data_IF_584659803043
#
_entry.id   IF_584659803043
#
_cell.length_a   1.000
_cell.length_b   1.000
_cell.length_c   1.000
_cell.angle_alpha   90.00
_cell.angle_beta   90.00
_cell.angle_gamma   90.00
#
_symmetry.space_group_name_H-M   'P 1'
#
loop_
_entity.id
_entity.type
_entity.pdbx_description
1 polymer ?
#
# COMPACT_ATOMS: atom_id res chain seq x y z
N UNK A 1 -1.04 -12.20 -22.26
CA UNK A 1 -0.47 -12.31 -21.10
C UNK A 1 0.27 -12.87 -20.39
N UNK A 2 1.43 -13.05 -20.85
CA UNK A 2 2.81 -13.19 -20.33
C UNK A 2 3.45 -11.72 -20.40
N UNK A 3 2.97 -10.72 -20.75
CA UNK A 3 3.36 -9.53 -20.49
C UNK A 3 2.93 -8.44 -19.15
N UNK A 4 1.96 -8.91 -18.57
CA UNK A 4 1.69 -8.84 -17.59
C UNK A 4 2.13 -8.62 -16.00
N UNK A 5 2.76 -9.69 -15.96
CA UNK A 5 3.99 -10.27 -14.98
C UNK A 5 4.85 -9.50 -14.69
N UNK A 6 5.86 -9.61 -16.16
CA UNK A 6 6.85 -8.50 -16.06
C UNK A 6 6.85 -7.15 -15.72
N UNK A 7 5.93 -7.12 -15.45
CA UNK A 7 5.69 -4.96 -15.06
C UNK A 7 6.02 -5.01 -13.67
N UNK A 8 5.69 -5.91 -12.79
CA UNK A 8 5.60 -6.06 -11.38
C UNK A 8 7.24 -5.87 -10.76
N UNK A 9 8.06 -6.36 -11.62
CA UNK A 9 9.44 -6.89 -11.63
C UNK A 9 10.65 -5.59 -11.78
N UNK A 10 10.10 -4.74 -12.61
CA UNK A 10 10.93 -3.69 -13.10
C UNK A 10 11.03 -2.32 -11.76
N UNK A 11 10.05 -1.87 -11.30
CA UNK A 11 10.17 -0.62 -10.63
C UNK A 11 10.97 -0.65 -9.06
N UNK A 12 11.91 -1.75 -8.72
CA UNK A 12 12.38 -2.33 -7.68
C UNK A 12 14.19 -1.66 -7.06
N UNK A 13 13.80 -0.26 -8.31
CA UNK A 13 15.18 0.52 -7.83
C UNK A 13 15.25 2.05 -7.87
N UNK A 14 14.67 1.94 -6.68
CA UNK A 14 14.85 3.02 -5.95
C UNK A 14 13.88 3.83 -4.61
N UNK A 15 13.64 2.88 -3.34
CA UNK A 15 13.74 3.12 -2.18
C UNK A 15 11.51 3.17 -1.71
N UNK A 16 11.00 3.03 -2.84
CA UNK A 16 9.76 3.32 -2.63
C UNK A 16 8.48 3.06 -3.53
N UNK A 17 8.17 1.36 -3.47
CA UNK A 17 6.80 0.92 -4.23
C UNK A 17 5.90 0.89 -3.35
N UNK A 18 4.93 1.83 -3.81
CA UNK A 18 3.81 2.06 -3.33
C UNK A 18 3.16 1.28 -4.41
N UNK A 19 2.38 0.06 -4.44
CA UNK A 19 1.88 -0.97 -5.30
C UNK A 19 0.32 0.17 -4.91
N UNK A 20 0.35 1.30 -5.92
CA UNK A 20 -1.31 1.72 -5.81
C UNK A 20 -2.36 0.50 -6.66
N UNK A 21 -3.40 0.43 -5.87
CA UNK A 21 -4.41 -0.26 -6.73
C UNK A 21 -4.47 -0.24 -7.78
N UNK A 22 -4.07 -1.25 -8.44
CA UNK A 22 -4.39 -1.51 -10.62
C UNK A 22 -5.10 -0.85 -11.06
N UNK A 23 -6.72 -0.41 -10.30
CA UNK A 23 -7.74 -0.37 -10.97
C UNK A 23 -7.71 1.24 -10.96
N UNK A 24 -7.26 2.26 -9.81
CA UNK A 24 -7.30 3.44 -10.54
C UNK A 24 -6.26 4.51 -11.17
N UNK A 25 -4.90 3.29 -11.77
CA UNK A 25 -3.98 3.58 -12.28
C UNK A 25 -3.97 3.35 -13.76
N UNK A 26 -5.15 3.56 -14.60
CA UNK A 26 -4.51 3.92 -15.94
C UNK A 26 -3.15 4.55 -15.72
N UNK A 27 -2.40 3.70 -15.91
CA UNK A 27 -0.96 4.04 -16.11
C UNK A 27 -1.02 4.25 -17.84
N UNK A 28 -1.12 5.21 -17.66
CA UNK A 28 -1.26 6.18 -19.58
C UNK A 28 0.93 5.67 -19.69
N UNK A 29 0.43 4.49 -20.17
CA UNK A 29 2.07 4.08 -21.03
C UNK A 29 2.65 5.45 -21.08
N UNK A 30 4.06 5.63 -19.94
CA UNK A 30 4.90 6.65 -20.54
C UNK A 30 5.17 6.86 -21.97
N UNK A 31 4.00 7.41 -22.58
CA UNK A 31 4.16 7.72 -24.13
C UNK A 31 5.85 8.15 -24.03
N UNK A 32 6.78 7.61 -24.47
CA UNK A 32 7.85 9.17 -24.83
C UNK A 32 7.63 9.86 -25.79
N UNK A 33 7.60 11.02 -24.72
CA UNK A 33 6.90 12.39 -25.41
C UNK A 33 7.86 12.42 -26.38
N UNK A 34 7.63 12.64 -27.71
CA UNK A 34 8.37 13.10 -28.52
C UNK A 34 8.35 14.30 -29.19
N UNK A 35 9.56 15.16 -29.13
CA UNK A 35 9.50 16.54 -29.30
C UNK A 35 9.67 16.70 -30.77
N UNK A 36 9.06 17.83 -31.36
CA UNK A 36 9.53 17.97 -33.01
C UNK A 36 9.92 19.44 -33.21
N UNK A 37 10.03 20.38 -32.23
CA UNK A 37 10.43 21.56 -32.00
C UNK A 37 10.69 22.11 -30.92
N UNK A 38 11.32 22.81 -31.17
CA UNK A 38 12.01 23.85 -29.77
C UNK A 38 12.26 25.55 -30.14
N UNK A 39 12.21 25.96 -29.32
CA UNK A 39 12.35 27.43 -29.26
C UNK A 39 12.68 28.42 -28.02
N UNK A 40 12.19 29.74 -28.00
CA UNK A 40 13.08 30.59 -26.60
C UNK A 40 11.22 31.61 -26.65
N UNK A 41 10.36 31.55 -26.05
CA UNK A 41 9.35 33.26 -26.14
C UNK A 41 9.84 34.51 -24.93
N UNK A 42 9.79 34.94 -25.71
CA UNK A 42 10.36 36.83 -25.18
C UNK A 42 9.31 37.37 -23.95
N UNK A 43 9.86 37.26 -23.26
CA UNK A 43 9.21 37.68 -21.45
C UNK A 43 9.30 39.16 -21.53
N UNK A 44 10.52 39.66 -22.23
CA UNK A 44 11.00 41.18 -22.20
C UNK A 44 12.50 41.22 -21.06
N UNK A 45 13.06 42.13 -20.99
CA UNK A 45 13.87 42.72 -19.96
C UNK A 45 14.97 41.67 -19.95
N UNK A 46 15.38 41.13 -20.95
CA UNK A 46 16.58 39.99 -21.37
C UNK A 46 16.49 38.43 -20.85
N UNK A 47 14.68 38.16 -20.71
CA UNK A 47 14.34 37.01 -20.14
C UNK A 47 13.18 36.64 -21.28
N UNK A 48 13.62 34.96 -20.88
CA UNK A 48 12.54 34.28 -21.60
C UNK A 48 12.12 32.82 -21.19
N UNK A 49 11.18 32.14 -21.78
CA UNK A 49 10.96 30.85 -21.66
C UNK A 49 11.30 30.28 -22.85
N UNK A 50 12.04 29.31 -22.28
CA UNK A 50 12.44 27.98 -23.31
C UNK A 50 11.29 27.02 -23.38
N UNK A 51 11.37 26.44 -24.47
CA UNK A 51 9.99 25.50 -24.88
C UNK A 51 10.47 24.80 -25.72
N UNK A 52 9.73 23.49 -26.16
CA UNK A 52 9.67 22.54 -26.37
C UNK A 52 8.06 22.32 -27.20
N UNK A 53 8.09 21.72 -28.83
CA UNK A 53 6.75 21.16 -29.09
C UNK A 53 6.44 19.73 -28.98
N UNK A 54 5.42 18.99 -28.60
CA UNK A 54 5.33 17.88 -28.48
C UNK A 54 4.61 17.34 -30.34
N UNK A 55 4.67 16.15 -30.46
CA UNK A 55 4.27 15.77 -31.89
C UNK A 55 2.40 15.82 -31.48
N UNK A 56 2.00 15.62 -30.74
CA UNK A 56 0.82 16.11 -30.53
C UNK A 56 0.06 17.78 -30.93
N UNK A 57 1.43 18.66 -30.64
CA UNK A 57 1.19 20.02 -31.22
C UNK A 57 0.91 21.26 -29.46
N UNK A 58 1.13 20.08 -28.71
CA UNK A 58 1.18 20.99 -27.52
C UNK A 58 2.66 21.54 -26.94
N UNK A 59 2.45 22.54 -26.01
CA UNK A 59 3.91 23.44 -25.70
C UNK A 59 4.25 22.63 -24.27
N UNK A 60 5.65 22.83 -24.37
CA UNK A 60 6.39 22.14 -22.68
C UNK A 60 7.21 23.19 -22.26
N UNK A 61 6.86 23.97 -21.46
CA UNK A 61 8.17 24.92 -21.33
C UNK A 61 9.14 24.27 -20.31
N UNK A 62 10.71 24.30 -20.91
CA UNK A 62 11.53 23.63 -20.33
C UNK A 62 12.69 24.24 -19.72
N UNK A 63 12.49 25.55 -19.71
CA UNK A 63 13.29 26.61 -18.92
C UNK A 63 13.23 28.00 -19.03
N UNK A 64 14.00 28.62 -17.91
CA UNK A 64 13.66 30.05 -18.25
C UNK A 64 15.07 30.83 -17.63
N UNK A 65 15.39 31.62 -18.51
CA UNK A 65 16.56 32.00 -18.75
C UNK A 65 16.33 33.79 -18.48
N UNK A 66 17.74 34.48 -17.94
CA UNK A 66 17.29 35.84 -17.64
C UNK A 66 16.96 36.56 -15.98
N UNK A 67 16.68 36.98 -15.47
CA UNK A 67 16.44 37.43 -14.47
C UNK A 67 15.36 37.98 -13.76
N UNK A 68 14.09 37.53 -14.90
CA UNK A 68 12.72 38.10 -14.21
C UNK A 68 12.26 37.70 -13.07
N UNK A 69 11.51 38.74 -12.41
CA UNK A 69 10.94 38.47 -11.09
C UNK A 69 9.84 37.86 -10.76
N UNK A 70 8.96 38.30 -11.58
CA UNK A 70 7.38 38.14 -11.77
C UNK A 70 7.59 37.18 -13.64
N UNK A 71 6.69 36.36 -13.62
CA UNK A 71 6.57 35.37 -14.76
C UNK A 71 5.61 35.35 -15.20
N UNK A 72 4.43 35.70 -16.22
CA UNK A 72 3.16 35.07 -16.52
C UNK A 72 3.25 34.19 -17.46
N UNK A 73 3.16 32.69 -17.76
CA UNK A 73 3.08 31.88 -18.38
C UNK A 73 2.28 31.97 -19.26
N UNK A 74 2.23 32.02 -20.67
CA UNK A 74 1.25 32.37 -21.76
C UNK A 74 0.57 30.94 -22.05
N UNK A 75 -0.77 31.15 -21.86
CA UNK A 75 -1.66 30.08 -22.34
C UNK A 75 -1.54 29.15 -24.21
N UNK A 76 -0.42 30.03 -24.69
CA UNK A 76 -0.38 29.64 -26.18
C UNK A 76 1.12 30.61 -26.72
N UNK A 77 1.78 29.71 -27.17
CA UNK A 77 3.16 29.92 -28.14
C UNK A 77 3.16 29.42 -29.34
N UNK A 78 3.19 30.68 -30.04
CA UNK A 78 2.85 30.48 -31.76
C UNK A 78 1.32 29.92 -32.28
N UNK A 79 0.24 30.13 -31.41
CA UNK A 79 -0.75 29.44 -31.26
C UNK A 79 -1.12 27.87 -30.85
N UNK A 80 0.07 27.52 -30.42
CA UNK A 80 0.07 26.12 -29.64
C UNK A 80 -0.32 25.96 -28.37
N UNK A 81 -1.24 25.20 -27.83
CA UNK A 81 -1.52 25.54 -26.37
C UNK A 81 0.13 24.81 -25.66
N UNK A 82 0.33 25.87 -23.96
CA UNK A 82 1.32 25.66 -23.32
C UNK A 82 0.54 24.67 -22.28
N UNK A 83 0.60 23.39 -22.66
CA UNK A 83 0.00 22.32 -21.57
C UNK A 83 0.76 21.49 -20.42
N UNK A 84 2.11 22.14 -20.25
CA UNK A 84 3.20 21.15 -19.84
C UNK A 84 4.47 22.08 -19.00
N UNK A 85 4.35 22.60 -17.39
CA UNK A 85 5.94 22.76 -16.98
C UNK A 85 6.47 21.43 -16.93
N UNK A 86 7.77 21.60 -17.14
CA UNK A 86 9.04 20.33 -17.45
C UNK A 86 9.72 20.51 -16.09
N UNK A 87 10.12 19.22 -15.79
CA UNK A 87 10.89 19.05 -14.70
C UNK A 87 12.42 19.67 -14.30
N UNK A 88 12.48 20.72 -13.45
CA UNK A 88 13.54 21.49 -13.09
C UNK A 88 13.19 22.76 -14.41
N UNK A 89 12.08 23.13 -14.62
CA UNK A 89 12.30 24.17 -15.58
C UNK A 89 12.50 25.93 -15.15
N UNK A 90 12.34 25.81 -14.52
CA UNK A 90 12.91 27.24 -13.00
C UNK A 90 13.38 27.08 -11.69
N UNK A 91 14.00 25.53 -11.92
CA UNK A 91 14.86 25.53 -10.71
C UNK A 91 15.98 26.42 -10.64
N UNK A 92 16.07 26.84 -9.18
CA UNK A 92 17.28 27.61 -9.03
C UNK A 92 17.22 29.12 -9.36
N UNK A 93 15.87 29.52 -9.53
CA UNK A 93 15.39 30.78 -9.87
C UNK A 93 15.38 31.82 -9.01
N UNK A 94 16.13 31.87 -7.96
CA UNK A 94 15.99 32.89 -7.20
C UNK A 94 15.46 34.28 -7.36
N UNK A 95 15.74 34.80 -8.35
CA UNK A 95 15.10 36.23 -8.16
C UNK A 95 13.43 36.08 -8.43
N UNK A 96 12.93 35.11 -9.03
CA UNK A 96 11.67 34.88 -8.88
C UNK A 96 10.52 35.14 -7.95
N UNK A 97 10.01 36.31 -7.83
CA UNK A 97 9.30 36.28 -6.73
C UNK A 97 7.39 35.77 -6.60
N UNK A 98 7.26 36.07 -8.08
CA UNK A 98 5.69 35.66 -8.84
C UNK A 98 5.62 34.83 -9.65
N UNK A 99 5.20 33.97 -10.08
CA UNK A 99 4.43 33.37 -11.23
C UNK A 99 2.66 33.24 -11.38
N UNK A 100 2.50 33.23 -12.52
CA UNK A 100 1.15 33.10 -12.55
C UNK A 100 1.03 31.53 -14.03
N UNK A 101 0.18 30.98 -13.23
CA UNK A 101 0.07 29.50 -13.79
C UNK A 101 -1.14 29.22 -14.62
N UNK A 102 -1.07 29.69 -15.90
CA UNK A 102 -3.08 29.51 -16.59
C UNK A 102 -3.49 28.25 -16.06
N UNK A 103 -5.11 28.69 -16.49
CA UNK A 103 -5.42 27.12 -16.00
C UNK A 103 -5.18 25.93 -16.98
N UNK A 104 -5.10 26.51 -18.44
CA UNK A 104 -4.74 25.20 -19.16
C UNK A 104 -3.07 24.33 -19.35
N UNK A 105 -2.81 24.38 -18.18
CA UNK A 105 -1.55 23.19 -17.68
C UNK A 105 -2.32 22.28 -17.32
N UNK A 106 -1.73 21.38 -17.58
CA UNK A 106 -2.06 19.96 -17.42
C UNK A 106 -1.11 19.26 -16.67
N UNK A 107 0.05 19.27 -16.27
CA UNK A 107 0.99 18.95 -15.28
C UNK A 107 2.20 19.87 -15.39
N UNK A 108 2.40 20.08 -13.94
CA UNK A 108 3.74 20.56 -12.87
C UNK A 108 4.67 19.83 -12.68
N UNK A 109 5.81 19.21 -13.44
CA UNK A 109 6.78 18.60 -13.29
C UNK A 109 7.80 18.30 -12.44
N UNK A 110 8.31 17.40 -11.81
CA UNK A 110 8.57 17.29 -10.33
C UNK A 110 10.05 18.33 -10.25
N UNK A 111 10.17 19.02 -9.31
CA UNK A 111 11.07 19.93 -8.71
C UNK A 111 10.69 21.12 -10.03
N UNK A 112 10.07 21.25 -10.92
CA UNK A 112 9.79 22.41 -11.53
C UNK A 112 9.85 23.63 -11.29
N UNK A 113 9.77 24.49 -10.10
CA UNK A 113 9.94 25.55 -9.16
C UNK A 113 10.80 25.50 -7.95
N UNK A 114 11.70 23.97 -7.74
CA UNK A 114 12.78 23.57 -7.01
C UNK A 114 13.99 25.09 -6.93
N UNK A 115 14.04 25.47 -5.56
CA UNK A 115 14.92 26.57 -5.55
C UNK A 115 14.56 28.17 -5.46
N UNK A 116 13.79 28.18 -6.09
CA UNK A 116 12.64 29.52 -6.42
C UNK A 116 12.59 30.21 -4.85
N UNK A 117 14.03 30.25 -4.72
CA UNK A 117 13.58 31.11 -2.72
C UNK A 117 13.19 32.22 -2.92
N UNK A 118 12.98 33.70 -4.29
CA UNK A 118 12.57 34.61 -4.17
C UNK A 118 10.89 34.48 -4.06
N UNK A 119 10.68 33.36 -4.22
CA UNK A 119 9.00 32.68 -4.74
C UNK A 119 8.25 33.24 -3.27
N UNK A 120 7.23 33.97 -3.09
CA UNK A 120 6.42 34.27 -1.84
C UNK A 120 4.96 33.83 -1.61
N UNK A 121 4.46 33.83 -2.98
CA UNK A 121 3.21 33.04 -3.34
C UNK A 121 2.98 31.99 -4.49
N UNK A 122 2.02 31.13 -4.47
CA UNK A 122 1.51 30.39 -5.90
C UNK A 122 0.42 29.99 -5.90
N UNK A 123 -0.35 30.34 -6.39
CA UNK A 123 -1.73 29.52 -6.62
C UNK A 123 -1.73 28.39 -7.60
N UNK A 124 -2.25 27.12 -7.27
CA UNK A 124 -2.66 26.24 -8.17
C UNK A 124 -3.43 26.39 -8.75
N UNK A 125 -3.43 25.84 -10.07
CA UNK A 125 -4.42 25.91 -11.12
C UNK A 125 -5.69 24.64 -11.01
N UNK A 126 -7.00 24.91 -11.25
CA UNK A 126 -7.82 23.80 -10.83
C UNK A 126 -7.45 22.41 -12.04
N UNK A 127 -6.56 22.87 -12.94
CA UNK A 127 -6.23 21.51 -14.12
C UNK A 127 -5.46 20.71 -13.18
N UNK A 128 -4.66 20.79 -12.31
CA UNK A 128 -3.70 20.30 -11.35
C UNK A 128 -4.21 19.22 -10.64
N UNK A 129 -3.99 17.90 -10.93
CA UNK A 129 -4.76 16.60 -9.96
C UNK A 129 -3.37 16.40 -8.72
N UNK A 130 -2.40 16.88 -8.65
CA UNK A 130 -1.18 16.39 -7.81
C UNK A 130 0.00 17.33 -8.05
N UNK A 131 0.39 17.92 -6.94
CA UNK A 131 1.35 18.26 -6.59
C UNK A 131 2.85 17.36 -6.56
N UNK A 132 3.96 17.62 -8.03
CA UNK A 132 4.51 16.25 -7.88
C UNK A 132 5.95 16.41 -7.18
N UNK A 133 6.68 15.26 -7.11
CA UNK A 133 8.29 15.24 -5.91
C UNK A 133 8.93 16.78 -6.26
N UNK A 134 8.90 17.31 -4.95
CA UNK A 134 10.24 18.54 -4.92
C UNK A 134 10.05 19.26 -5.71
N UNK A 135 8.60 19.57 -6.28
CA UNK A 135 7.72 21.01 -6.86
C UNK A 135 8.09 22.14 -6.01
N UNK A 136 8.55 22.48 -5.23
CA UNK A 136 8.07 23.40 -4.56
C UNK A 136 9.78 23.52 -3.46
N UNK A 137 10.25 22.60 -3.70
CA UNK A 137 11.37 22.53 -2.42
C UNK A 137 12.77 23.21 -2.31
N UNK A 138 13.10 23.75 -1.12
CA UNK A 138 13.95 24.95 -1.36
C UNK A 138 13.02 26.12 -1.80
N UNK A 139 12.27 26.54 -1.68
CA UNK A 139 11.52 27.66 -1.67
C UNK A 139 11.09 28.12 -0.32
N UNK A 140 12.06 28.71 -0.18
CA UNK A 140 12.32 29.12 1.56
C UNK A 140 11.63 30.72 1.57
N UNK A 141 11.50 31.18 0.87
CA UNK A 141 10.68 32.59 0.74
C UNK A 141 9.11 32.31 0.75
N UNK A 142 8.73 31.25 -0.13
CA UNK A 142 7.44 30.68 -0.03
C UNK A 142 5.98 30.61 1.35
N UNK A 143 5.23 31.41 1.34
CA UNK A 143 4.67 31.96 2.76
C UNK A 143 2.88 31.32 2.64
N UNK A 144 2.49 31.38 0.94
CA UNK A 144 1.41 30.68 0.93
C UNK A 144 1.31 29.60 -0.22
N UNK A 145 0.42 29.13 0.13
CA UNK A 145 0.36 27.94 -1.18
C UNK A 145 -1.68 27.49 -1.71
N UNK A 146 -2.01 28.27 -2.38
CA UNK A 146 -3.51 28.11 -2.94
C UNK A 146 -3.32 26.91 -3.15
N UNK A 147 -4.54 25.47 -2.97
CA UNK A 147 -4.05 24.31 -3.74
C UNK A 147 -5.66 24.67 -4.45
N UNK A 148 -6.14 23.71 -5.60
CA UNK A 148 -7.15 23.64 -5.77
C UNK A 148 -8.09 22.48 -5.00
N UNK A 149 -8.87 22.76 -4.81
CA UNK A 149 -10.01 21.57 -4.45
C UNK A 149 -9.99 19.91 -4.62
N UNK A 150 -9.64 20.11 -6.19
CA UNK A 150 -9.33 18.74 -7.11
C UNK A 150 -7.92 18.04 -6.74
N UNK A 151 -7.51 18.44 -5.79
CA UNK A 151 -5.86 17.96 -5.41
C UNK A 151 -5.83 16.52 -4.98
N UNK A 152 -5.51 15.91 -5.27
CA UNK A 152 -5.75 14.32 -4.89
C UNK A 152 -4.44 13.72 -4.11
N UNK A 153 -3.06 14.26 -4.22
CA UNK A 153 -1.72 13.60 -3.88
C UNK A 153 -0.64 15.10 -4.33
N UNK A 154 -0.15 14.85 -2.51
CA UNK A 154 1.32 15.89 -2.69
C UNK A 154 2.61 14.72 -2.09
N UNK A 155 3.31 14.99 -3.52
CA UNK A 155 4.17 14.06 -3.47
C UNK A 155 5.65 14.09 -2.39
N UNK A 156 6.36 13.28 -2.57
CA UNK A 156 7.96 13.48 -2.03
C UNK A 156 8.64 14.57 -2.04
N UNK A 157 8.99 15.81 -0.90
CA UNK A 157 9.44 16.57 -0.55
C UNK A 157 9.17 17.57 -1.02
N UNK A 158 7.83 17.80 -1.43
CA UNK A 158 6.90 18.63 -2.35
C UNK A 158 7.04 20.40 -2.05
N UNK A 159 6.94 20.19 -0.82
CA UNK A 159 7.22 22.14 0.06
C UNK A 159 8.44 21.79 0.83
N UNK A 160 9.34 20.67 0.82
CA UNK A 160 10.58 20.48 2.27
C UNK A 160 11.43 21.52 1.69
N UNK A 161 11.65 22.32 2.86
CA UNK A 161 12.16 23.28 3.53
C UNK A 161 11.92 24.86 2.50
N UNK A 162 10.46 24.81 2.74
CA UNK A 162 9.92 26.32 2.07
C UNK A 162 9.55 26.94 3.79
N UNK A 163 10.57 27.42 4.43
CA UNK A 163 10.97 27.51 5.73
C UNK A 163 9.74 28.77 6.42
N UNK A 164 9.31 29.34 5.35
CA UNK A 164 8.24 30.72 5.24
C UNK A 164 6.67 30.33 5.44
N UNK A 165 6.53 29.29 4.93
CA UNK A 165 5.51 28.24 4.74
C UNK A 165 4.72 27.96 5.88
N UNK A 166 3.27 29.07 5.92
CA UNK A 166 2.58 28.80 7.24
C UNK A 166 1.20 28.68 6.76
N UNK A 167 1.11 29.02 5.54
CA UNK A 167 -0.68 28.70 5.03
C UNK A 167 -0.74 28.36 3.50
N UNK A 168 -1.20 26.91 3.92
CA UNK A 168 -1.78 26.23 3.08
C UNK A 168 -3.04 25.48 3.41
N UNK A 169 -3.99 25.31 2.19
CA UNK A 169 -5.77 25.30 2.19
C UNK A 169 -4.94 23.73 1.38
N UNK A 170 -5.35 22.54 2.63
CA UNK A 170 -5.16 21.30 2.46
C UNK A 170 -6.34 21.02 2.29
N UNK A 171 -7.00 20.18 0.76
CA UNK A 171 -8.16 20.48 0.62
C UNK A 171 -9.08 18.95 0.71
N UNK A 172 -10.10 18.50 1.23
CA UNK A 172 -10.84 17.59 1.81
C UNK A 172 -10.56 16.32 0.79
N UNK A 173 -10.21 16.49 -0.18
CA UNK A 173 -10.40 15.37 -1.27
C UNK A 173 -8.77 14.82 -1.82
N UNK A 174 -7.83 15.54 -0.52
CA UNK A 174 -6.60 14.65 -0.53
C UNK A 174 -6.85 13.53 -0.02
N UNK A 175 -5.71 12.49 -0.58
CA UNK A 175 -5.66 11.63 -0.74
C UNK A 175 -4.41 10.87 0.01
N UNK A 176 -3.43 10.94 0.04
CA UNK A 176 -2.05 11.06 -0.28
C UNK A 176 -1.36 12.42 0.45
N UNK A 177 -0.61 12.52 1.17
CA UNK A 177 0.47 13.03 1.66
C UNK A 177 1.83 12.61 1.91
N UNK A 178 2.82 12.54 0.65
CA UNK A 178 3.79 11.78 0.86
C UNK A 178 5.42 12.07 1.83
N UNK A 179 6.91 11.07 1.75
CA UNK A 179 7.02 11.33 3.20
C UNK A 179 7.98 12.68 2.88
N UNK A 180 8.41 13.68 4.09
CA UNK A 180 8.79 14.71 3.79
C UNK A 180 8.12 15.67 3.03
N UNK A 181 6.87 15.71 2.74
CA UNK A 181 6.19 16.78 1.85
C UNK A 181 6.13 18.18 2.47
N UNK A 182 6.32 18.17 3.67
CA UNK A 182 6.17 19.74 4.63
C UNK A 182 6.98 19.60 5.74
N UNK A 183 8.12 18.99 5.18
CA UNK A 183 9.44 18.76 6.23
C UNK A 183 10.23 20.26 6.28
N UNK A 184 10.13 20.79 7.59
CA UNK A 184 10.91 22.38 7.27
C UNK A 184 10.20 22.96 6.91
N UNK A 185 8.91 22.76 7.30
CA UNK A 185 8.07 24.22 6.61
C UNK A 185 7.45 25.05 7.84
N UNK A 186 7.10 26.44 8.15
CA UNK A 186 6.26 26.60 9.50
C UNK A 186 4.73 26.36 9.62
N UNK A 187 4.62 25.72 8.36
CA UNK A 187 3.06 25.07 8.56
C UNK A 187 3.25 23.47 9.41
N UNK A 188 4.38 22.93 9.14
CA UNK A 188 4.51 21.62 9.98
C UNK A 188 5.20 21.65 11.42
N UNK A 189 5.80 23.15 11.53
CA UNK A 189 6.77 23.49 12.64
C UNK A 189 5.82 24.18 13.91
N UNK A 190 4.94 24.95 13.72
CA UNK A 190 3.68 25.58 14.10
C UNK A 190 2.63 24.04 14.63
N UNK A 191 2.97 23.07 14.21
CA UNK A 191 2.09 22.04 14.63
C UNK A 191 1.92 21.42 15.80
N UNK A 192 1.34 21.66 17.12
CA UNK A 192 1.16 20.68 18.29
C UNK A 192 1.99 19.55 18.30
N UNK A 193 2.78 19.07 19.51
CA UNK A 193 3.22 18.20 19.82
C UNK A 193 2.31 16.52 19.23
N UNK A 194 2.36 15.81 18.87
CA UNK A 194 1.46 14.46 18.49
C UNK A 194 0.90 14.30 17.07
N UNK A 195 -0.44 14.28 17.60
CA UNK A 195 -0.95 13.84 16.10
C UNK A 195 -0.97 14.66 14.69
N UNK A 196 -0.47 15.22 14.19
CA UNK A 196 -0.54 15.83 12.77
C UNK A 196 -1.35 15.44 11.61
N UNK A 197 -2.54 15.85 11.54
CA UNK A 197 -3.47 15.72 10.38
C UNK A 197 -3.99 16.86 10.07
N UNK A 198 -3.99 16.61 8.37
CA UNK A 198 -4.45 16.95 7.09
C UNK A 198 -5.32 16.95 6.82
N UNK A 199 -6.25 17.74 7.13
CA UNK A 199 -7.46 17.18 6.61
C UNK A 199 -7.88 15.47 6.83
N UNK A 200 -8.13 14.55 6.22
CA UNK A 200 -8.29 13.18 6.70
C UNK A 200 -7.36 12.55 6.68
N UNK A 201 -5.91 12.89 6.37
CA UNK A 201 -4.75 12.20 6.15
C UNK A 201 -3.43 12.27 7.53
N UNK A 202 -3.85 11.28 8.26
CA UNK A 202 -2.22 11.60 9.15
C UNK A 202 -1.16 11.21 8.81
N UNK A 203 -0.92 12.73 9.18
CA UNK A 203 0.28 12.97 7.93
C UNK A 203 1.96 12.17 8.53
N UNK A 204 2.03 12.54 10.19
CA UNK A 204 2.90 12.13 10.90
C UNK A 204 2.44 12.38 12.64
N UNK A 205 3.15 11.42 13.16
CA UNK A 205 3.40 12.05 14.76
C UNK A 205 4.88 13.10 14.93
N UNK A 206 4.10 14.25 15.63
CA UNK A 206 5.32 15.37 15.95
C UNK A 206 5.83 15.00 17.07
N UNK A 207 7.05 15.45 17.58
CA UNK A 207 7.73 15.61 18.81
C UNK A 207 8.01 14.20 19.43
N UNK A 208 9.16 14.15 20.72
CA UNK A 208 8.86 13.16 21.67
C UNK A 208 8.15 11.93 22.11
N UNK A 209 7.68 11.20 21.89
CA UNK A 209 6.54 10.47 21.98
C UNK A 209 6.86 9.95 23.85
N UNK A 210 5.72 10.27 24.79
CA UNK A 210 5.60 9.97 26.33
C UNK A 210 6.21 8.61 26.46
N UNK A 211 7.15 8.00 27.45
CA UNK A 211 7.06 6.70 27.72
C UNK A 211 5.44 5.71 28.33
N UNK A 212 5.12 4.97 27.60
CA UNK A 212 3.65 3.76 27.83
C UNK A 212 2.83 4.77 27.02
N UNK A 213 2.78 5.37 25.96
CA UNK A 213 1.60 6.04 25.54
C UNK A 213 0.66 4.81 24.41
N UNK A 214 -0.44 5.38 24.84
CA UNK A 214 -1.48 4.68 24.12
C UNK A 214 -1.74 5.79 23.25
N UNK A 215 -2.25 5.29 21.73
CA UNK A 215 -2.47 6.31 20.58
C UNK A 215 -4.33 5.92 20.42
N UNK A 216 -4.80 6.91 20.17
CA UNK A 216 -6.31 7.07 19.95
C UNK A 216 -6.27 7.58 18.23
N UNK A 217 -6.10 6.62 17.55
CA UNK A 217 -6.26 7.28 16.06
C UNK A 217 -7.73 8.11 15.83
N UNK A 218 -8.00 9.34 15.63
CA UNK A 218 -9.61 9.68 15.64
C UNK A 218 -10.36 9.48 14.67
N UNK A 219 -11.50 9.37 14.62
CA UNK A 219 -12.64 8.98 14.18
C UNK A 219 -12.25 10.24 12.90
N UNK A 220 -13.05 9.37 11.27
CA UNK A 220 -12.39 10.73 10.23
C UNK A 220 -11.09 10.72 9.41
N UNK A 221 -10.22 9.99 10.38
CA UNK A 221 -8.83 9.86 9.55
C UNK A 221 -9.27 8.31 8.51
N UNK A 222 -8.83 8.84 7.54
CA UNK A 222 -9.07 7.99 6.21
C UNK A 222 -7.58 7.44 6.10
N UNK A 223 -6.59 7.63 5.86
CA UNK A 223 -5.02 7.38 5.55
C UNK A 223 -3.93 7.43 6.82
N UNK A 224 -3.39 6.58 7.12
CA UNK A 224 -1.80 6.43 8.26
C UNK A 224 -0.97 6.82 7.05
N UNK A 225 -0.47 7.46 6.88
CA UNK A 225 0.62 8.04 6.24
C UNK A 225 1.80 7.29 6.22
N UNK A 226 2.84 7.54 4.99
CA UNK A 226 4.18 6.97 4.93
C UNK A 226 4.82 7.14 6.46
N UNK A 227 5.75 6.51 7.32
CA UNK A 227 6.65 6.50 8.15
C UNK A 227 5.51 7.32 9.35
N UNK A 228 4.05 7.22 9.45
CA UNK A 228 3.90 8.25 9.88
C UNK A 228 4.11 8.38 11.66
N UNK A 229 4.09 7.05 12.05
CA UNK A 229 4.51 6.59 13.79
C UNK A 229 5.95 5.78 13.60
N UNK A 230 6.91 6.43 12.41
CA UNK A 230 8.34 5.43 12.33
C UNK A 230 9.42 5.42 13.90
N UNK A 231 9.52 4.70 14.36
CA UNK A 231 10.30 4.51 15.68
C UNK A 231 10.02 4.91 16.81
N UNK A 232 8.30 5.04 16.80
CA UNK A 232 8.04 5.77 17.78
C UNK A 232 7.98 4.00 19.15
N UNK A 233 9.05 3.92 19.48
CA UNK A 233 9.17 3.09 20.25
C UNK A 233 8.41 2.58 21.79
N UNK A 234 8.41 4.39 22.30
CA UNK A 234 7.23 4.44 23.19
C UNK A 234 5.65 3.95 23.24
N UNK A 235 5.27 4.11 22.16
CA UNK A 235 3.91 3.38 21.89
C UNK A 235 3.44 1.98 22.29
N UNK A 236 2.67 2.16 23.31
CA UNK A 236 2.42 0.30 24.10
C UNK A 236 0.98 0.20 23.52
N UNK A 237 0.10 1.15 22.80
CA UNK A 237 -0.86 0.37 22.05
C UNK A 237 -1.50 1.45 21.13
N UNK A 238 -2.16 1.66 20.01
CA UNK A 238 -2.86 2.01 18.87
C UNK A 238 -4.37 1.45 18.80
N UNK A 239 -5.31 2.09 18.68
CA UNK A 239 -7.04 2.54 18.34
C UNK A 239 -6.57 2.69 16.71
N UNK A 240 -7.12 1.76 15.74
CA UNK A 240 -7.07 1.94 14.62
C UNK A 240 -8.71 2.25 13.98
N UNK A 241 -9.03 3.33 13.97
CA UNK A 241 -10.91 3.48 13.65
C UNK A 241 -10.92 2.65 12.78
N UNK A 242 -12.68 2.17 12.62
CA UNK A 242 -12.89 2.04 11.16
C UNK A 242 -13.28 3.12 10.73
N UNK A 243 -12.87 3.05 9.36
CA UNK A 243 -12.54 4.30 8.70
C UNK A 243 -11.21 4.30 8.16
N UNK A 244 -10.36 3.77 8.27
CA UNK A 244 -9.08 3.98 7.99
C UNK A 244 -9.00 3.21 6.69
N UNK A 245 -8.39 3.01 5.40
CA UNK A 245 -8.80 2.86 4.15
C UNK A 245 -6.99 2.26 3.92
N UNK A 246 -6.21 2.94 4.20
CA UNK A 246 -4.95 2.79 4.03
C UNK A 246 -4.19 2.93 4.92
N UNK A 247 -2.98 2.00 5.61
CA UNK A 247 -1.88 2.53 6.20
C UNK A 247 -0.56 2.23 5.61
N UNK A 248 0.13 3.13 5.37
CA UNK A 248 1.12 3.34 4.17
C UNK A 248 2.48 2.64 4.76
N UNK A 249 3.35 2.54 3.90
CA UNK A 249 4.55 1.75 3.91
C UNK A 249 4.97 2.59 5.08
N UNK A 250 5.93 1.55 5.70
CA UNK A 250 6.78 2.15 7.06
C UNK A 250 5.86 2.71 8.08
N UNK A 251 4.63 2.83 8.17
CA UNK A 251 3.76 3.74 8.86
C UNK A 251 4.27 3.80 10.48
N UNK A 252 4.27 2.26 11.23
CA UNK A 252 4.17 1.67 12.11
C UNK A 252 6.03 1.00 12.60
N UNK A 253 6.87 0.96 11.81
CA UNK A 253 8.12 0.30 11.30
C UNK A 253 8.73 0.59 12.91
N UNK A 254 9.34 0.12 13.79
CA UNK A 254 10.08 -0.13 14.49
C UNK A 254 9.29 0.60 15.65
N UNK A 255 8.13 0.38 15.88
CA UNK A 255 7.33 0.65 17.20
C UNK A 255 7.20 -0.48 18.50
N UNK A 256 8.74 -0.74 19.04
CA UNK A 256 9.11 -1.87 19.82
C UNK A 256 8.28 -1.79 21.15
N UNK A 257 7.44 -0.98 21.33
CA UNK A 257 6.54 -1.14 22.66
C UNK A 257 5.17 -1.47 22.51
N UNK A 258 5.12 -1.32 21.06
CA UNK A 258 3.55 -1.90 20.27
C UNK A 258 3.23 -3.44 21.05
N UNK A 259 2.53 -4.48 21.92
CA UNK A 259 2.00 -5.13 22.35
C UNK A 259 1.09 -6.05 21.82
N UNK A 260 0.28 -5.52 21.24
CA UNK A 260 -1.27 -6.08 20.73
C UNK A 260 -1.22 -5.10 19.14
N UNK A 261 -2.20 -5.94 18.24
CA UNK A 261 -2.79 -4.98 16.78
C UNK A 261 -3.86 -5.72 16.74
N UNK A 262 -5.18 -4.68 16.66
CA UNK A 262 -6.09 -5.15 15.56
C UNK A 262 -6.09 -4.36 13.59
N UNK A 263 -6.16 -4.18 13.01
CA UNK A 263 -6.60 -4.15 11.97
C UNK A 263 -8.15 -3.93 11.47
N UNK A 264 -8.37 -2.96 11.26
CA UNK A 264 -9.61 -2.85 10.89
C UNK A 264 -10.39 -3.36 9.35
N UNK A 265 -11.39 -4.06 9.35
CA UNK A 265 -11.64 -4.50 7.84
C UNK A 265 -12.03 -3.47 6.73
N UNK A 266 -11.73 -1.97 6.86
CA UNK A 266 -12.13 -1.23 5.88
C UNK A 266 -10.67 -0.61 5.45
N UNK A 267 -9.51 -1.18 5.87
CA UNK A 267 -8.48 -1.46 5.38
C UNK A 267 -7.97 -2.16 4.20
N UNK A 268 -7.62 -2.20 3.09
CA UNK A 268 -7.49 -2.90 2.14
C UNK A 268 -6.25 -3.81 1.84
N UNK A 269 -5.40 -2.79 2.24
CA UNK A 269 -3.73 -3.17 2.04
C UNK A 269 -3.20 -2.71 3.27
N UNK A 270 -2.29 -3.79 3.64
CA UNK A 270 -1.53 -3.06 4.90
C UNK A 270 -0.06 -3.08 3.85
N UNK A 271 0.32 -2.04 4.43
CA UNK A 271 1.82 -1.33 3.51
C UNK A 271 2.83 -1.80 3.64
N UNK A 272 4.22 -2.02 2.89
CA UNK A 272 5.48 -2.28 3.05
C UNK A 272 5.77 -2.42 4.20
N UNK A 273 6.19 -2.71 4.75
CA UNK A 273 7.29 -2.45 6.45
C UNK A 273 6.17 -1.71 6.81
N UNK A 274 4.91 -2.06 6.87
CA UNK A 274 4.03 -1.20 7.92
C UNK A 274 4.20 -1.10 9.61
N UNK A 275 4.95 -2.34 9.50
CA UNK A 275 4.79 -2.81 11.04
C UNK A 275 6.24 -3.87 11.16
N UNK A 276 7.20 -3.61 10.13
CA UNK A 276 8.12 -4.19 10.73
C UNK A 276 8.97 -3.73 11.46
N UNK A 277 9.73 -4.64 12.32
CA UNK A 277 10.77 -4.37 13.61
C UNK A 277 9.93 -3.68 14.53
N UNK A 278 8.95 -3.80 15.15
CA UNK A 278 7.49 -4.67 16.13
C UNK A 278 7.94 -5.24 17.22
N UNK A 279 9.28 -5.52 17.62
CA UNK A 279 9.65 -6.38 18.10
C UNK A 279 8.73 -7.22 19.74
N UNK A 280 8.02 -5.92 20.03
CA UNK A 280 7.18 -6.14 21.53
C UNK A 280 5.89 -6.95 20.83
N UNK A 281 5.48 -6.69 19.73
CA UNK A 281 4.44 -7.10 18.98
C UNK A 281 4.00 -8.53 19.76
N UNK A 282 3.19 -9.34 20.22
CA UNK A 282 3.10 -10.23 21.27
C UNK A 282 1.35 -10.81 20.05
N UNK A 283 0.58 -10.48 19.28
CA UNK A 283 -0.71 -10.82 18.93
C UNK A 283 -1.22 -9.52 18.30
N UNK A 284 -1.93 -10.26 16.79
CA UNK A 284 -2.18 -9.36 15.69
C UNK A 284 -3.66 -10.26 15.29
N UNK A 285 -4.74 -9.24 15.00
CA UNK A 285 -5.89 -9.82 14.50
C UNK A 285 -6.05 -8.74 13.40
N UNK A 286 -6.11 -9.85 12.25
CA UNK A 286 -6.30 -8.56 10.67
C UNK A 286 -8.22 -9.27 10.74
N UNK A 287 -8.85 -8.20 10.36
CA UNK A 287 -10.14 -8.43 10.59
C UNK A 287 -10.63 -8.20 9.39
N UNK A 288 -12.37 -9.33 8.86
CA UNK A 288 -12.51 -9.45 7.09
C UNK A 288 -12.42 -7.75 6.72
N UNK A 289 -11.80 -8.02 5.31
CA UNK A 289 -12.01 -6.80 4.64
C UNK A 289 -10.64 -6.50 4.17
N UNK A 290 -9.55 -6.82 4.84
CA UNK A 290 -8.28 -6.79 4.38
C UNK A 290 -8.11 -7.58 3.37
N UNK A 291 -7.35 -7.26 2.22
CA UNK A 291 -7.46 -8.14 0.87
C UNK A 291 -5.48 -8.47 0.87
N UNK A 292 -4.51 -7.81 1.09
CA UNK A 292 -3.28 -8.07 0.77
C UNK A 292 -2.54 -7.23 2.00
N UNK A 293 -1.34 -8.15 2.62
CA UNK A 293 -0.56 -8.10 2.74
C UNK A 293 0.96 -8.06 2.61
N UNK A 294 1.07 -6.79 2.62
CA UNK A 294 2.81 -6.29 1.56
C UNK A 294 3.61 -6.20 1.66
N UNK A 295 4.93 -6.24 1.37
CA UNK A 295 6.64 -6.43 1.30
C UNK A 295 6.85 -6.36 2.67
N UNK A 296 7.18 -7.24 3.52
CA UNK A 296 7.80 -7.27 4.70
C UNK A 296 7.20 -6.48 5.78
N UNK A 297 5.41 -6.30 5.75
CA UNK A 297 4.62 -5.70 6.46
C UNK A 297 4.88 -5.98 8.01
N UNK A 298 4.98 -7.42 8.41
CA UNK A 298 5.50 -7.79 9.92
C UNK A 298 6.57 -8.44 9.94
N UNK A 299 7.85 -8.23 9.10
CA UNK A 299 9.16 -8.46 9.28
C UNK A 299 9.56 -8.18 10.48
N UNK A 300 10.94 -8.92 10.92
CA UNK A 300 10.74 -8.64 12.29
C UNK A 300 10.05 -8.45 13.51
N UNK A 301 8.67 -9.18 13.53
CA UNK A 301 8.09 -9.12 14.58
C UNK A 301 8.46 -10.69 15.93
N UNK A 302 9.78 -10.40 16.45
CA UNK A 302 10.17 -11.42 17.22
C UNK A 302 9.45 -12.10 18.39
N UNK A 303 8.55 -11.24 18.59
CA UNK A 303 7.65 -11.65 19.59
C UNK A 303 6.35 -11.84 19.81
N UNK A 304 5.84 -12.09 17.75
CA UNK A 304 4.55 -12.09 17.55
C UNK A 304 4.56 -14.03 17.75
N UNK A 305 3.90 -14.37 18.36
CA UNK A 305 3.27 -15.64 18.62
C UNK A 305 1.71 -16.13 18.55
N UNK A 306 0.84 -15.15 18.36
CA UNK A 306 -0.28 -15.24 17.59
C UNK A 306 -1.03 -14.21 17.05
N UNK A 307 -1.27 -14.88 15.61
CA UNK A 307 -1.73 -14.23 14.57
C UNK A 307 -3.22 -14.96 13.96
N UNK A 308 -4.27 -13.96 14.27
CA UNK A 308 -5.41 -14.27 13.26
C UNK A 308 -5.66 -13.49 12.09
N UNK A 309 -5.39 -14.03 10.52
CA UNK A 309 -5.73 -14.04 9.85
C UNK A 309 -7.35 -14.25 9.26
N UNK A 310 -7.90 -12.16 8.57
CA UNK A 310 -9.17 -12.86 7.52
C UNK A 310 -9.08 -13.44 6.52
N UNK A 311 -9.90 -14.48 6.35
CA UNK A 311 -10.65 -15.15 4.98
C UNK A 311 -10.44 -14.45 4.15
N UNK A 312 -10.61 -13.19 3.90
CA UNK A 312 -10.39 -11.93 2.80
C UNK A 312 -9.40 -11.96 1.97
N UNK A 313 -7.85 -12.01 2.41
CA UNK A 313 -6.89 -12.75 2.06
C UNK A 313 -6.48 -12.77 0.98
N UNK A 314 -6.14 -12.47 0.27
CA UNK A 314 -5.86 -12.76 -0.91
C UNK A 314 -4.22 -13.18 -1.59
N UNK A 315 -3.57 -11.90 -1.09
CA UNK A 315 -2.08 -11.98 -1.20
C UNK A 315 -1.19 -12.10 0.60
N UNK A 316 -0.09 -13.07 0.26
CA UNK A 316 0.84 -12.33 1.30
C UNK A 316 2.29 -12.22 0.27
N UNK A 317 2.64 -11.33 0.70
CA UNK A 317 3.80 -10.90 -0.09
C UNK A 317 5.30 -11.14 0.73
N UNK A 318 6.45 -11.14 0.17
CA UNK A 318 7.54 -11.98 -0.11
C UNK A 318 7.82 -11.05 1.33
N UNK A 319 8.26 -11.24 2.54
CA UNK A 319 8.97 -11.54 3.87
C UNK A 319 7.40 -10.82 4.96
N UNK A 320 6.56 -11.16 4.44
CA UNK A 320 5.63 -10.43 5.40
C UNK A 320 5.17 -10.54 6.72
N UNK A 321 5.48 -11.60 6.50
CA UNK A 321 6.09 -12.25 8.34
C UNK A 321 7.32 -13.14 8.20
N UNK A 322 8.20 -12.30 8.02
CA UNK A 322 9.67 -12.93 8.02
C UNK A 322 10.49 -12.76 9.33
N UNK A 323 11.46 -13.42 9.74
CA UNK A 323 11.81 -13.03 10.80
C UNK A 323 10.72 -13.32 12.55
N UNK A 324 9.73 -13.79 12.36
CA UNK A 324 9.01 -14.08 12.91
C UNK A 324 9.06 -14.90 14.44
N UNK A 325 9.89 -14.99 15.34
CA UNK A 325 11.05 -16.10 15.71
C UNK A 325 10.35 -16.65 16.96
N UNK A 326 9.03 -16.00 17.08
CA UNK A 326 8.13 -16.75 18.54
C UNK A 326 7.16 -17.44 17.97
N UNK A 327 6.59 -16.85 16.30
CA UNK A 327 5.26 -17.86 15.82
C UNK A 327 6.23 -19.21 16.29
N UNK A 328 4.58 -19.78 16.13
CA UNK A 328 5.23 -21.32 16.49
C UNK A 328 3.52 -21.50 15.54
N UNK A 329 2.51 -21.55 15.29
CA UNK A 329 2.00 -22.31 14.27
C UNK A 329 0.68 -20.98 13.38
N UNK A 330 0.50 -21.27 11.77
CA UNK A 330 -0.09 -20.00 11.53
C UNK A 330 -0.98 -21.28 10.66
N UNK A 331 -2.49 -20.35 10.42
CA UNK A 331 -3.35 -20.98 9.74
C UNK A 331 -3.75 -20.42 8.28
N UNK A 332 -3.18 -20.43 7.19
CA UNK A 332 -3.47 -20.26 5.77
C UNK A 332 -4.99 -19.54 5.59
N UNK A 333 -5.74 -18.43 5.65
CA UNK A 333 -6.39 -18.44 5.17
C UNK A 333 -7.08 -19.03 3.83
N UNK A 334 -8.58 -19.85 3.87
CA UNK A 334 -9.25 -20.44 2.36
C UNK A 334 -9.47 -19.04 1.33
N UNK A 335 -9.08 -17.64 1.24
CA UNK A 335 -9.36 -16.93 0.59
C UNK A 335 -7.92 -17.07 -0.21
N UNK A 336 -6.71 -17.12 0.05
CA UNK A 336 -5.53 -16.87 0.10
C UNK A 336 -5.14 -17.43 -1.90
N UNK A 337 -4.61 -16.73 -2.72
CA UNK A 337 -4.29 -17.15 -3.89
C UNK A 337 -3.02 -17.26 -3.98
N UNK A 338 -2.40 -16.04 -3.52
CA UNK A 338 -0.72 -16.02 -3.46
C UNK A 338 0.14 -16.32 -2.27
N UNK A 339 1.09 -17.05 -2.22
CA UNK A 339 1.76 -16.92 -0.87
C UNK A 339 3.21 -16.51 -1.59
N UNK A 340 4.07 -15.08 -1.55
CA UNK A 340 4.96 -15.08 -1.75
C UNK A 340 6.44 -15.64 -1.39
N UNK A 341 7.43 -15.50 -2.19
CA UNK A 341 8.76 -16.35 -2.02
C UNK A 341 9.08 -15.45 -0.31
N UNK A 342 9.83 -15.90 0.43
CA UNK A 342 10.20 -15.97 1.85
C UNK A 342 9.47 -15.23 2.75
N UNK A 343 8.05 -15.61 2.41
CA UNK A 343 6.86 -14.80 3.18
C UNK A 343 7.34 -14.78 4.50
N UNK A 344 7.74 -16.66 4.88
CA UNK A 344 7.70 -16.49 6.56
C UNK A 344 9.27 -17.51 6.70
N UNK A 345 10.04 -16.72 6.11
CA UNK A 345 11.67 -16.85 6.09
C UNK A 345 12.26 -16.58 7.46
N UNK A 346 13.03 -17.10 8.21
CA UNK A 346 13.51 -17.12 9.48
C UNK A 346 12.73 -17.04 10.88
N UNK A 347 11.22 -17.72 10.80
CA UNK A 347 10.16 -18.25 11.72
C UNK A 347 10.92 -18.86 12.25
N UNK A 348 11.91 -19.36 13.08
CA UNK A 348 12.46 -20.06 13.64
C UNK A 348 12.03 -21.07 14.38
N UNK A 349 11.17 -21.12 15.01
CA UNK A 349 10.19 -21.52 16.18
C UNK A 349 8.93 -22.05 15.06
N UNK A 350 8.99 -21.85 14.35
CA UNK A 350 7.10 -22.26 13.23
C UNK A 350 7.34 -23.56 12.88
N UNK A 351 6.80 -24.35 13.42
CA UNK A 351 6.98 -25.43 13.12
C UNK A 351 5.08 -26.62 12.56
N UNK A 352 4.24 -25.42 12.93
CA UNK A 352 2.77 -25.89 12.33
C UNK A 352 2.47 -25.10 11.13
N UNK A 353 2.21 -24.88 10.39
CA UNK A 353 1.21 -24.58 8.33
C UNK A 353 0.28 -25.19 8.39
N UNK A 354 -0.77 -24.60 8.59
CA UNK A 354 -1.98 -25.16 7.84
C UNK A 354 -2.18 -24.41 6.80
N UNK A 355 -2.32 -25.66 5.65
CA UNK A 355 -2.72 -24.35 4.28
C UNK A 355 -4.13 -25.41 3.77
N UNK A 356 -5.19 -24.45 2.93
CA UNK A 356 -6.20 -24.97 2.74
C UNK A 356 -5.95 -25.24 1.42
N UNK A 357 -7.26 -25.76 0.88
CA UNK A 357 -7.49 -25.92 -0.87
C UNK A 357 -7.36 -24.26 -1.19
N UNK A 358 -6.24 -24.09 -1.79
CA UNK A 358 -6.05 -23.04 -2.48
C UNK A 358 -5.92 -23.61 -4.18
N UNK A 359 -6.84 -22.50 -5.16
CA UNK A 359 -7.59 -22.65 -6.35
C UNK A 359 -6.31 -22.01 -7.01
N UNK A 360 -5.98 -23.39 -8.39
CA UNK A 360 -4.89 -23.17 -9.10
C UNK A 360 -5.41 -22.29 -10.06
N UNK A 361 -5.03 -21.12 -10.03
CA UNK A 361 -5.44 -20.21 -11.70
C UNK A 361 -4.86 -20.66 -12.88
N UNK A 362 -5.44 -21.15 -13.49
CA UNK A 362 -5.14 -21.35 -14.92
C UNK A 362 -4.15 -20.35 -15.54
N UNK A 363 -2.71 -20.97 -15.41
CA UNK A 363 -1.48 -20.67 -16.14
C UNK A 363 -1.10 -20.12 -15.13
N UNK A 364 -0.46 -20.21 -13.66
CA UNK A 364 0.16 -19.76 -12.66
C UNK A 364 0.51 -20.87 -12.40
N UNK A 365 1.49 -21.48 -12.22
CA UNK A 365 2.27 -22.82 -11.78
C UNK A 365 2.36 -22.82 -10.28
N UNK A 366 2.53 -21.33 -9.75
CA UNK A 366 3.09 -21.86 -8.53
C UNK A 366 1.89 -20.68 -7.66
N UNK A 367 1.05 -20.83 -6.60
CA UNK A 367 0.53 -19.73 -5.84
C UNK A 367 1.45 -20.00 -4.72
N UNK A 368 1.86 -20.75 -4.57
CA UNK A 368 3.06 -20.90 -3.45
C UNK A 368 4.32 -21.19 -3.75
N UNK A 369 4.75 -19.71 -3.74
CA UNK A 369 6.26 -19.91 -4.30
C UNK A 369 7.25 -20.39 -3.93
N UNK A 370 8.81 -20.55 -4.22
CA UNK A 370 10.57 -21.03 -3.66
C UNK A 370 9.87 -20.62 -2.57
N UNK A 371 10.92 -20.95 -1.44
CA UNK A 371 11.59 -20.43 -0.27
C UNK A 371 10.31 -19.87 0.75
N UNK A 372 9.06 -20.09 0.75
CA UNK A 372 8.03 -19.74 1.31
C UNK A 372 8.85 -19.69 3.10
N UNK A 373 8.96 -20.54 3.01
CA UNK A 373 9.44 -21.71 4.63
C UNK A 373 10.62 -21.55 4.71
N UNK A 374 11.45 -20.68 4.26
CA UNK A 374 13.17 -20.96 4.21
C UNK A 374 13.62 -20.75 5.83
N UNK A 375 14.45 -21.44 6.36
CA UNK A 375 14.84 -21.17 7.89
C UNK A 375 13.87 -21.20 8.46
N UNK A 376 12.68 -21.70 7.99
CA UNK A 376 11.41 -22.33 9.47
C UNK A 376 12.10 -23.25 10.38
N UNK A 377 11.46 -23.16 11.83
CA UNK A 377 11.48 -24.74 12.18
C UNK A 377 11.90 -25.68 11.65
N UNK A 378 13.25 -26.55 12.08
CA UNK A 378 13.24 -27.98 11.62
C UNK A 378 12.47 -29.18 11.71
N UNK A 379 11.33 -28.61 12.76
CA UNK A 379 10.29 -29.69 12.82
C UNK A 379 9.01 -28.95 12.02
N UNK A 380 8.75 -28.25 11.21
CA UNK A 380 7.85 -27.38 10.65
C UNK A 380 6.84 -29.08 9.88
N UNK A 381 5.86 -28.54 9.93
CA UNK A 381 4.99 -29.99 9.44
C UNK A 381 4.13 -28.98 8.72
N UNK A 382 3.63 -29.36 7.67
CA UNK A 382 2.42 -28.56 6.98
C UNK A 382 1.32 -29.27 7.04
N UNK A 383 0.62 -29.06 7.54
CA UNK A 383 -1.43 -29.58 7.27
C UNK A 383 -2.38 -28.97 6.41
N UNK A 384 -2.45 -30.06 5.85
CA UNK A 384 -3.38 -29.92 4.23
C UNK A 384 -4.12 -30.90 3.20
N UNK A 385 -4.51 -30.92 2.32
CA UNK A 385 -5.47 -31.87 1.85
C UNK A 385 -4.24 -32.69 0.61
N UNK A 386 -4.86 -33.99 0.73
CA UNK A 386 -4.12 -34.66 -0.36
C UNK A 386 -4.43 -34.23 -1.76
N UNK A 387 -3.41 -34.38 -2.88
CA UNK A 387 -3.50 -34.12 -4.06
C UNK A 387 -3.69 -32.45 -3.62
N UNK A 388 -3.32 -31.76 -3.49
CA UNK A 388 -3.50 -30.59 -3.39
C UNK A 388 -1.79 -29.66 -3.37
N UNK A 389 -1.38 -28.34 -3.68
CA UNK A 389 -0.38 -27.88 -3.23
C UNK A 389 0.16 -27.65 -2.12
N UNK A 390 -0.63 -28.01 -1.38
CA UNK A 390 0.41 -27.74 -0.09
C UNK A 390 1.28 -29.17 0.29
N UNK A 391 0.16 -30.41 -0.44
CA UNK A 391 0.92 -31.84 -0.44
C UNK A 391 2.70 -31.16 -1.30
N UNK A 392 2.55 -31.26 -2.29
CA UNK A 392 3.14 -31.03 -3.35
C UNK A 392 4.24 -30.07 -3.30
N UNK A 393 4.26 -28.76 -2.55
CA UNK A 393 5.28 -27.70 -1.90
C UNK A 393 6.28 -28.62 -0.56
N UNK A 394 4.81 -29.45 0.32
CA UNK A 394 5.74 -30.02 1.10
C UNK A 394 7.25 -31.15 0.57
N UNK A 395 6.26 -31.76 -0.30
CA UNK A 395 6.95 -33.29 -1.12
C UNK A 395 8.63 -31.87 -1.22
N UNK A 396 8.22 -31.22 -2.53
CA UNK A 396 9.42 -30.36 -3.40
C UNK A 396 10.40 -29.51 -2.30
N UNK A 397 10.17 -29.07 -1.12
CA UNK A 397 10.86 -28.98 -0.14
C UNK A 397 11.35 -29.51 1.41
N UNK A 398 10.78 -30.98 0.73
CA UNK A 398 11.78 -31.92 1.77
C UNK A 398 10.60 -31.45 3.40
N UNK A 399 9.67 -30.85 3.37
CA UNK A 399 9.02 -30.29 5.22
C UNK A 399 7.94 -31.59 5.28
N UNK A 400 7.72 -31.97 5.89
CA UNK A 400 6.78 -32.80 6.53
C UNK A 400 5.04 -32.45 6.52
N UNK A 401 4.66 -33.39 5.63
CA UNK A 401 3.32 -33.30 5.28
C UNK A 401 2.57 -34.17 6.25
N UNK A 402 1.70 -33.60 6.61
CA UNK A 402 -0.19 -34.10 7.45
C UNK A 402 -1.21 -33.96 6.72
N UNK A 403 -1.93 -34.96 6.33
CA UNK A 403 -2.97 -34.67 5.96
C UNK A 403 -4.36 -34.63 6.76
N UNK A 404 -4.52 -34.04 6.46
CA UNK A 404 -6.24 -33.26 7.07
C UNK A 404 -7.72 -34.18 6.51
N UNK A 405 -7.65 -34.67 5.90
CA UNK A 405 -8.42 -35.35 5.28
C UNK A 405 -8.87 -36.59 6.30
N UNK A 406 -10.20 -36.87 6.47
CA UNK A 406 -10.29 -38.23 7.33
C UNK A 406 -10.21 -39.32 6.77
N UNK A 407 -9.41 -40.16 7.79
CA UNK A 407 -8.97 -41.12 7.46
C UNK A 407 -9.66 -42.54 7.47
N UNK A 408 -10.17 -42.53 5.70
CA UNK A 408 -11.17 -43.24 5.62
C UNK A 408 -10.57 -45.22 6.16
N UNK A 409 -10.72 -45.86 6.80
CA UNK A 409 -10.52 -47.13 7.20
C UNK A 409 -11.59 -48.15 6.95
N UNK A 410 -10.82 -48.52 5.37
CA UNK A 410 -11.29 -49.34 4.82
C UNK A 410 -11.07 -50.64 5.23
N UNK A 411 -11.66 -50.83 6.29
CA UNK A 411 -12.00 -52.49 7.32
C UNK A 411 -12.28 -53.26 5.78
N UNK A 412 -11.28 -53.83 5.52
CA UNK A 412 -11.84 -55.06 4.70
C UNK A 412 -12.05 -56.26 5.38
N UNK A 413 -13.38 -56.18 5.65
CA UNK A 413 -13.67 -57.40 6.12
C UNK A 413 -13.76 -58.87 5.41
N UNK A 414 -12.60 -59.38 5.72
CA UNK A 414 -12.75 -60.67 5.17
C UNK A 414 -13.73 -61.58 5.31
N UNK A 415 -14.38 -62.00 3.82
CA UNK A 415 -15.62 -62.67 4.12
C UNK A 415 -15.36 -64.05 3.83
N UNK A 416 -15.66 -64.81 5.23
CA UNK A 416 -15.72 -66.55 5.09
C UNK A 416 -16.89 -66.87 4.49
N UNK A 417 -16.68 -67.34 3.58
CA UNK A 417 -17.95 -67.85 2.73
C UNK A 417 -18.35 -69.48 3.78
N UNK A 418 -19.11 -69.29 4.40
CA UNK A 418 -19.08 -70.68 4.54
C UNK A 418 -21.08 -70.78 4.45
N UNK A 419 -21.76 -70.99 3.71
CA UNK A 419 -23.40 -71.20 3.44
C UNK A 419 -23.93 -72.60 4.37
N UNK A 420 -24.77 -72.39 5.12
CA UNK A 420 -25.86 -73.33 4.45
C UNK A 420 -27.12 -72.56 3.98
N UNK A 421 -27.61 -73.33 3.10
CA UNK A 421 -29.12 -73.30 2.69
C UNK A 421 -30.12 -73.66 3.75
N UNK A 422 -31.86 -72.54 3.71
CA UNK A 422 -32.85 -73.15 3.66
C UNK A 422 -33.55 -71.42 3.89
N UNK A 423 -34.63 -71.64 3.42
CA UNK A 423 -35.86 -71.29 3.59
C UNK A 423 -36.41 -69.79 3.85
N UNK A 424 -37.06 -69.16 2.88
CA UNK A 424 -38.37 -68.15 3.62
C UNK A 424 -38.63 -67.40 4.02
N UNK A 425 -38.98 -66.46 3.37
CA UNK A 425 -40.24 -65.46 3.83
C UNK A 425 -40.42 -64.48 4.52
N UNK A 426 -40.08 -63.16 4.36
CA UNK A 426 -40.82 -62.18 5.01
C UNK A 426 -39.86 -61.08 5.76
N UNK A 427 -40.19 -59.68 4.81
CA UNK A 427 -40.42 -58.64 5.35
C UNK A 427 -39.28 -57.65 5.76
N UNK A 428 -38.78 -56.64 5.07
CA UNK A 428 -38.45 -55.21 5.29
C UNK A 428 -38.10 -55.00 6.68
N UNK A 429 -37.38 -53.73 7.01
CA UNK A 429 -36.62 -53.06 7.81
C UNK A 429 -35.48 -52.54 7.27
N UNK A 430 -35.31 -51.15 6.34
CA UNK A 430 -34.47 -49.86 6.48
C UNK A 430 -34.35 -49.49 7.27
N UNK A 431 -32.91 -49.39 7.94
CA UNK A 431 -32.73 -48.48 9.09
C UNK A 431 -32.04 -47.52 8.58
N UNK A 432 -32.38 -46.43 8.34
CA UNK A 432 -31.97 -44.90 7.65
C UNK A 432 -31.57 -44.16 9.25
N UNK A 433 -30.12 -44.49 9.17
CA UNK A 433 -29.59 -43.32 10.27
C UNK A 433 -29.24 -42.40 9.85
N UNK A 434 -30.36 -40.98 9.92
CA UNK A 434 -30.13 -40.06 9.39
C UNK A 434 -29.36 -39.11 10.55
N UNK A 435 -28.32 -38.34 9.68
CA UNK A 435 -27.42 -37.48 10.14
C UNK A 435 -27.97 -35.72 10.12
N UNK A 436 -28.61 -35.64 10.84
CA UNK A 436 -29.11 -34.36 10.58
C UNK A 436 -28.49 -33.11 10.68
N UNK A 437 -28.70 -32.26 9.26
CA UNK A 437 -27.93 -30.85 9.43
C UNK A 437 -28.50 -29.91 8.84
N UNK A 438 -29.05 -29.12 10.14
CA UNK A 438 -30.08 -28.10 10.67
C UNK A 438 -29.54 -26.75 9.68
N UNK A 439 -29.86 -26.57 8.43
CA UNK A 439 -30.27 -25.56 7.54
C UNK A 439 -31.25 -24.47 8.11
N UNK A 440 -30.46 -23.17 8.68
CA UNK A 440 -31.43 -21.97 8.82
C UNK A 440 -31.73 -21.66 7.64
N UNK A 441 -33.01 -21.58 6.73
CA UNK A 441 -33.52 -20.89 5.94
C UNK A 441 -34.20 -19.82 5.89
N UNK A 442 -34.00 -18.49 6.63
CA UNK A 442 -34.36 -17.05 6.52
C UNK A 442 -35.44 -16.78 5.42
N UNK A 443 -36.67 -16.85 5.34
CA UNK A 443 -37.10 -16.20 3.84
C UNK A 443 -37.33 -14.92 4.60
N UNK A 444 -37.03 -13.88 3.85
CA UNK A 444 -37.55 -12.35 3.37
C UNK A 444 -38.69 -12.39 2.54
N UNK A 445 -39.88 -12.38 2.56
CA UNK A 445 -40.94 -11.67 2.01
C UNK A 445 -41.22 -10.18 1.63
N UNK A 446 -41.22 -10.46 0.52
CA UNK A 446 -41.44 -9.03 -0.11
C UNK A 446 -42.82 -8.71 0.09
N UNK A 447 -42.77 -7.31 0.68
CA UNK A 447 -44.20 -6.79 0.09
C UNK A 447 -43.56 -5.34 -0.39
N UNK A 448 -44.48 -4.92 -1.50
CA UNK A 448 -44.51 -3.44 -1.76
C UNK A 448 -45.26 -2.35 -1.72
N UNK A 449 -45.67 -1.48 -1.12
CA UNK A 449 -46.04 -0.36 -1.68
C UNK A 449 -45.25 0.85 -2.02
#
# INVERSE_FOLDING_TARGET
MKKAISFIASIAVAGSLTVFNADSLECSAIRAITFVEDGTYDLGEDSSLNYKVTSEGEVCITGCQGTATEIVIPEEINGKKVNTIAGNAFRDHAELTSVTIPDGIADIAAGAFRGCSGLTSITIPDSIPHINGSTFKDCTNLKSVTLPENIRYIDFNAFENCTELDTINIPENIEMILNDAFKNTKWYDDQPDGLVIAAHVLYKYKGTMPENTSVDIPEGVRTINFNAFENCTNMTSVTIPEGVADIGSYAFKGCTGLTSLTIPGTVKMIGAAAFADCTGLTSLTINEGVENIQNAAFDGCTALNSVKLAKSIKIICSYAFGNCTSLTEVAIPEGVEYIMNNAFTGSSNLAKVTIPKIKEKNGIEDSIEKDVFLDCSPNLTIYGYKGTLAERYAKDNNIKFSALDPVVTTTTAKSNSNSPKTGDSGASAFAVIGIAAAAVLVLSRKREA
#
